data_IF_850963553226
#
_entry.id   IF_850963553226
#
_cell.length_a   1.000
_cell.length_b   1.000
_cell.length_c   1.000
_cell.angle_alpha   90.00
_cell.angle_beta   90.00
_cell.angle_gamma   90.00
#
_symmetry.space_group_name_H-M   'P 1'
#
loop_
_entity.id
_entity.type
_entity.pdbx_description
1 polymer ?
#
# COMPACT_ATOMS: atom_id res chain seq x y z
N UNK A 1 13.92 10.33 -16.28
CA UNK A 1 13.28 11.44 -15.22
C UNK A 1 12.68 10.35 -14.21
N UNK A 2 12.98 10.40 -12.97
CA UNK A 2 12.45 9.50 -11.84
C UNK A 2 10.79 9.80 -11.69
N UNK A 3 10.34 8.26 -11.57
CA UNK A 3 9.00 8.30 -11.89
C UNK A 3 8.37 8.26 -10.38
N UNK A 4 7.80 9.06 -9.64
CA UNK A 4 7.34 8.28 -8.70
C UNK A 4 5.45 8.31 -8.30
N UNK A 5 5.80 7.01 -7.26
CA UNK A 5 4.54 6.61 -7.57
C UNK A 5 4.25 6.09 -5.79
N UNK A 6 2.48 6.92 -5.16
CA UNK A 6 2.40 6.73 -3.94
C UNK A 6 1.23 5.85 -4.18
N UNK A 7 1.19 4.28 -2.95
CA UNK A 7 0.28 3.51 -2.78
C UNK A 7 -0.63 4.15 -1.60
N UNK A 8 -1.79 4.38 -1.66
CA UNK A 8 -2.67 4.35 -0.90
C UNK A 8 -2.84 3.43 -0.16
N UNK A 9 -2.06 3.11 0.99
CA UNK A 9 -2.66 1.25 1.97
C UNK A 9 -3.56 2.03 3.14
N UNK A 10 -3.75 3.07 3.92
CA UNK A 10 -4.04 3.66 5.40
C UNK A 10 -5.01 2.98 5.37
N UNK A 11 -5.88 2.92 4.76
CA UNK A 11 -7.49 2.71 4.86
C UNK A 11 -8.07 1.49 5.99
N UNK A 12 -8.81 1.72 6.89
CA UNK A 12 -9.66 0.72 7.31
C UNK A 12 -10.12 -0.63 6.78
N UNK A 13 -10.70 -0.73 5.61
CA UNK A 13 -11.02 -1.78 4.60
C UNK A 13 -11.71 -2.78 5.23
N UNK A 14 -12.64 -1.96 5.86
CA UNK A 14 -14.19 -2.79 6.98
C UNK A 14 -14.77 -3.02 6.11
N UNK A 15 -15.06 -2.66 4.24
CA UNK A 15 -16.44 -3.23 3.56
C UNK A 15 -16.03 -4.66 3.33
N UNK A 16 -14.92 -5.21 3.49
CA UNK A 16 -14.68 -6.64 3.36
C UNK A 16 -14.79 -7.44 4.63
N UNK A 17 -15.06 -7.07 5.39
CA UNK A 17 -14.95 -7.56 6.79
C UNK A 17 -14.05 -8.53 7.17
N UNK A 18 -12.92 -8.31 6.51
CA UNK A 18 -11.57 -9.22 7.23
C UNK A 18 -11.06 -8.75 8.44
N UNK A 19 -10.03 -9.33 9.08
CA UNK A 19 -9.43 -9.00 10.38
C UNK A 19 -8.00 -8.37 9.58
N UNK A 20 -7.82 -8.20 8.43
CA UNK A 20 -6.28 -7.62 7.87
C UNK A 20 -6.39 -6.33 7.44
N UNK A 21 -5.65 -5.49 6.68
CA UNK A 21 -5.18 -4.95 5.72
C UNK A 21 -6.14 -5.29 4.26
N UNK A 22 -6.64 -4.21 3.77
CA UNK A 22 -7.11 -5.18 2.09
C UNK A 22 -5.77 -4.89 1.39
N UNK A 23 -4.82 -4.26 1.03
CA UNK A 23 -3.71 -4.51 0.45
C UNK A 23 -3.21 -5.91 0.45
N UNK A 24 -3.38 -6.77 1.64
CA UNK A 24 -3.00 -7.94 1.80
C UNK A 24 -3.61 -9.07 1.57
N UNK A 25 -4.99 -8.71 1.49
CA UNK A 25 -5.83 -9.50 0.48
C UNK A 25 -5.52 -10.48 -0.60
N UNK A 26 -5.20 -11.73 -0.76
CA UNK A 26 -5.10 -12.94 -1.68
C UNK A 26 -5.89 -12.83 -3.03
N UNK A 27 -5.37 -12.48 -4.25
CA UNK A 27 -6.02 -12.91 -5.59
C UNK A 27 -6.01 -14.36 -5.29
N UNK A 28 -6.56 -14.64 -6.62
CA UNK A 28 -6.58 -16.18 -6.68
C UNK A 28 -5.21 -17.02 -7.51
N UNK A 29 -4.45 -16.06 -7.94
CA UNK A 29 -3.08 -16.44 -8.21
C UNK A 29 -2.71 -16.68 -6.99
N UNK A 30 -2.37 -16.11 -5.41
CA UNK A 30 -1.88 -16.70 -4.69
C UNK A 30 -1.29 -15.05 -4.00
N UNK A 31 -1.18 -14.06 -5.18
CA UNK A 31 -0.94 -13.14 -4.96
C UNK A 31 -1.45 -11.93 -3.77
N UNK A 32 -1.03 -10.92 -3.27
CA UNK A 32 -2.08 -10.27 -2.66
C UNK A 32 -1.65 -8.78 -3.41
N UNK A 33 -3.01 -8.38 -3.05
CA UNK A 33 -3.66 -7.12 -4.24
C UNK A 33 -2.59 -5.84 -3.63
N UNK A 34 -1.44 -5.96 -3.04
CA UNK A 34 -0.69 -4.70 -2.93
C UNK A 34 0.53 -5.55 -4.07
N UNK A 35 1.18 -6.87 -3.54
CA UNK A 35 1.78 -7.23 -4.53
C UNK A 35 1.62 -7.19 -6.04
N UNK A 36 0.55 -7.75 -6.54
CA UNK A 36 0.16 -7.41 -7.77
C UNK A 36 0.01 -6.12 -8.50
N UNK A 37 -0.18 -5.07 -7.23
CA UNK A 37 0.15 -3.33 -7.74
C UNK A 37 1.59 -3.67 -7.84
N UNK A 38 2.81 -3.83 -6.70
CA UNK A 38 3.91 -3.68 -7.23
C UNK A 38 4.27 -4.26 -8.71
N UNK A 39 4.25 -5.20 -8.61
CA UNK A 39 4.66 -6.18 -9.99
C UNK A 39 4.59 -5.41 -11.18
N UNK A 40 2.97 -4.99 -11.27
CA UNK A 40 2.81 -3.82 -12.39
C UNK A 40 3.54 -2.95 -12.31
N UNK A 41 3.61 -2.33 -11.56
CA UNK A 41 4.72 -1.27 -11.68
C UNK A 41 5.95 -1.58 -12.06
N UNK A 42 6.59 -2.42 -11.07
CA UNK A 42 8.20 -2.57 -11.75
C UNK A 42 7.92 -3.26 -12.78
N UNK A 43 7.52 -4.18 -13.46
CA UNK A 43 6.80 -4.39 -15.12
C UNK A 43 6.76 -3.81 -16.18
N UNK A 44 5.97 -2.42 -15.60
CA UNK A 44 5.80 -0.87 -16.87
C UNK A 44 7.15 -0.32 -16.66
N UNK A 45 7.91 0.28 -15.65
CA UNK A 45 8.80 1.00 -15.42
C UNK A 45 10.10 0.87 -14.67
N UNK A 46 10.32 -0.27 -14.38
CA UNK A 46 10.95 -1.03 -13.50
C UNK A 46 12.04 -0.14 -12.56
N UNK A 47 13.13 0.23 -12.87
CA UNK A 47 13.92 1.01 -11.70
C UNK A 47 13.28 2.39 -12.12
N UNK A 48 13.31 3.25 -12.97
CA UNK A 48 13.05 4.05 -12.72
C UNK A 48 11.95 4.49 -11.88
N UNK A 49 10.73 3.78 -11.50
CA UNK A 49 9.84 3.87 -10.25
C UNK A 49 10.57 4.02 -8.98
N UNK A 50 10.18 4.88 -8.17
CA UNK A 50 10.48 5.01 -6.56
C UNK A 50 8.83 4.70 -6.41
N UNK A 51 8.59 3.79 -5.67
CA UNK A 51 6.89 3.35 -5.14
C UNK A 51 7.24 3.80 -3.73
N UNK A 52 6.59 4.45 -2.89
CA UNK A 52 6.30 4.88 -1.80
C UNK A 52 4.93 4.06 -0.96
N UNK A 53 4.67 3.54 -0.32
CA UNK A 53 3.29 2.92 0.46
C UNK A 53 2.86 4.01 1.63
N UNK A 54 1.68 4.28 1.40
CA UNK A 54 1.11 5.70 2.62
C UNK A 54 0.94 3.95 3.74
N UNK A 55 0.99 3.99 4.78
CA UNK A 55 -0.10 3.16 5.28
C UNK A 55 -0.45 3.72 7.39
N UNK A 56 -1.75 2.69 7.29
CA UNK A 56 -1.84 3.45 8.90
C UNK A 56 -2.62 2.01 9.21
N UNK A 57 -3.92 1.49 8.76
CA UNK A 57 -4.59 0.08 9.77
C UNK A 57 -3.46 -0.89 9.79
N UNK A 58 -3.28 -1.45 11.15
CA UNK A 58 -2.41 -3.23 11.06
C UNK A 58 -1.26 -2.50 10.03
N UNK A 59 -0.19 -1.44 10.45
CA UNK A 59 0.35 -0.84 9.09
C UNK A 59 1.79 -2.72 9.65
N UNK A 60 1.74 -2.46 10.59
CA UNK A 60 3.40 -3.81 11.12
C UNK A 60 2.91 -4.92 9.90
N UNK A 61 1.01 -5.77 9.99
CA UNK A 61 1.42 -6.25 8.82
C UNK A 61 1.87 -6.36 7.36
N UNK A 62 1.35 -5.47 6.90
CA UNK A 62 2.15 -4.66 5.68
C UNK A 62 3.61 -4.59 5.17
N UNK A 63 4.29 -3.80 6.68
CA UNK A 63 5.74 -3.87 6.75
C UNK A 63 6.36 -5.40 6.64
N UNK A 64 5.96 -6.37 7.25
CA UNK A 64 6.26 -7.56 7.17
C UNK A 64 6.24 -8.64 6.12
N UNK A 65 5.02 -8.30 5.38
CA UNK A 65 5.30 -9.00 4.18
C UNK A 65 5.62 -8.06 2.70
N UNK A 66 6.75 -7.28 3.11
CA UNK A 66 7.09 -6.30 2.47
C UNK A 66 8.18 -5.44 2.97
N UNK A 67 9.24 -6.11 3.40
CA UNK A 67 10.18 -5.56 4.26
C UNK A 67 11.45 -4.63 3.64
N UNK A 68 11.25 -4.64 2.33
CA UNK A 68 12.44 -3.60 1.46
C UNK A 68 11.09 -2.60 0.99
N UNK A 69 10.15 -2.51 1.75
CA UNK A 69 9.50 -0.92 1.39
C UNK A 69 9.43 0.03 1.61
N UNK A 70 9.51 1.41 0.75
CA UNK A 70 9.66 2.59 1.49
C UNK A 70 8.26 3.21 2.14
N UNK A 71 7.99 3.30 3.14
CA UNK A 71 6.62 3.46 3.84
C UNK A 71 6.72 5.10 4.26
N UNK A 72 5.46 5.42 4.69
CA UNK A 72 4.93 6.72 5.34
C UNK A 72 3.79 6.20 6.09
N UNK A 73 3.67 6.60 7.63
CA UNK A 73 2.65 6.16 7.86
C UNK A 73 1.04 7.73 8.33
N UNK A 74 -0.05 7.20 8.13
CA UNK A 74 -0.75 8.08 8.10
C UNK A 74 -1.16 8.14 9.47
N UNK A 75 -0.83 8.26 10.61
CA UNK A 75 -0.75 8.55 11.98
C UNK A 75 -2.83 8.96 12.25
N UNK A 76 -3.14 9.25 11.50
CA UNK A 76 -4.94 10.00 11.59
C UNK A 76 -5.89 8.66 10.46
N UNK A 77 -5.30 7.84 10.12
CA UNK A 77 -5.96 6.95 9.14
C UNK A 77 -7.60 6.78 9.50
N UNK A 78 -7.78 6.96 10.87
CA UNK A 78 -9.21 6.50 10.95
C UNK A 78 -9.96 7.34 10.74
N UNK A 79 -9.35 8.74 11.17
CA UNK A 79 -10.68 10.02 10.79
C UNK A 79 -10.08 10.64 9.85
N UNK A 80 -9.41 10.24 9.13
CA UNK A 80 -8.91 10.72 7.59
C UNK A 80 -9.55 10.20 6.65
N UNK A 81 -9.20 10.31 5.48
CA UNK A 81 -9.46 10.00 4.04
C UNK A 81 -8.36 9.38 2.84
N UNK A 82 -8.36 9.03 1.64
CA UNK A 82 -7.63 8.70 0.95
C UNK A 82 -6.93 9.82 0.41
N UNK A 83 -7.53 10.79 0.24
CA UNK A 83 -6.77 12.52 0.07
C UNK A 83 -6.16 13.34 0.78
N UNK A 84 -6.68 12.87 2.07
CA UNK A 84 -5.59 13.28 3.30
C UNK A 84 -4.42 12.26 3.14
N UNK A 85 -4.23 10.74 3.42
CA UNK A 85 -3.42 10.41 3.04
C UNK A 85 -2.50 10.62 2.16
N UNK A 86 -2.57 11.00 0.67
CA UNK A 86 -1.98 11.47 0.50
C UNK A 86 -0.93 12.61 0.21
N UNK A 87 -1.38 13.45 1.08
CA UNK A 87 -0.73 14.90 1.46
C UNK A 87 0.59 14.24 2.69
N UNK A 88 0.69 12.89 2.80
CA UNK A 88 1.86 12.03 3.62
C UNK A 88 2.90 11.42 2.36
N UNK A 89 2.56 11.77 1.55
CA UNK A 89 3.21 11.39 0.04
C UNK A 89 4.16 12.11 -0.47
#
# INVERSE_FOLDING_TARGET
MTIQVAILAAGMGTRLGRPWPKPLTKLDDGRSIMGQQRDNIAAVFGQQARVMTVVGFKLESILEAFPDGLFVYNENFDTTNTSKSLLKA
#
